data_IF_104746970996
#
_entry.id   IF_104746970996
#
_cell.length_a   1.000
_cell.length_b   1.000
_cell.length_c   1.000
_cell.angle_alpha   90.00
_cell.angle_beta   90.00
_cell.angle_gamma   90.00
#
_symmetry.space_group_name_H-M   'P 1'
#
loop_
_entity.id
_entity.type
_entity.pdbx_description
1 polymer ?
#
# COMPACT_ATOMS: atom_id res chain seq x y z
N UNK A 1 7.79 4.63 -9.39
CA UNK A 1 9.37 3.86 -9.95
C UNK A 1 9.10 2.42 -9.32
N UNK A 2 10.00 1.17 -9.99
CA UNK A 2 9.75 0.28 -9.32
C UNK A 2 10.95 -0.57 -9.60
N UNK A 3 11.97 -0.55 -8.40
CA UNK A 3 13.46 -1.26 -8.43
C UNK A 3 12.72 -2.30 -9.30
N UNK A 4 14.10 -2.67 -10.29
CA UNK A 4 14.52 -4.28 -10.73
C UNK A 4 14.72 -5.06 -9.75
N UNK A 5 15.14 -5.27 -8.63
CA UNK A 5 15.43 -5.85 -7.46
C UNK A 5 14.36 -6.18 -6.35
N UNK A 6 12.92 -5.55 -6.42
CA UNK A 6 11.95 -5.71 -5.81
C UNK A 6 11.18 -7.06 -6.17
N UNK A 7 10.87 -7.39 -4.89
CA UNK A 7 9.93 -8.70 -5.47
C UNK A 7 8.30 -8.30 -5.01
N UNK A 8 7.49 -8.59 -5.96
CA UNK A 8 6.13 -8.82 -5.76
C UNK A 8 5.18 -10.09 -6.11
N UNK A 9 4.61 -10.39 -5.30
CA UNK A 9 3.30 -11.23 -4.84
C UNK A 9 2.21 -11.14 -5.95
N UNK A 10 1.94 -12.51 -5.92
CA UNK A 10 0.88 -12.65 -7.16
C UNK A 10 -0.51 -11.52 -6.55
N UNK A 11 -1.30 -11.07 -7.32
CA UNK A 11 -2.20 -10.32 -7.19
C UNK A 11 -1.70 -9.07 -6.51
N UNK A 12 -0.91 -8.55 -6.65
CA UNK A 12 -1.10 -7.03 -5.96
C UNK A 12 -1.28 -6.13 -6.97
N UNK A 13 -2.02 -4.81 -6.14
CA UNK A 13 -2.43 -3.80 -6.92
C UNK A 13 -1.33 -2.75 -6.73
N UNK A 14 -0.84 -1.95 -7.95
CA UNK A 14 -0.14 -0.80 -7.60
C UNK A 14 -0.54 0.40 -8.25
N UNK A 15 -0.89 1.09 -7.72
CA UNK A 15 -1.42 2.26 -8.29
C UNK A 15 -0.27 3.52 -8.64
N UNK A 16 -1.02 4.52 -9.53
CA UNK A 16 0.01 5.62 -9.97
C UNK A 16 0.55 6.21 -9.31
N UNK A 17 1.72 6.40 -9.44
CA UNK A 17 2.45 7.53 -8.13
C UNK A 17 3.74 6.95 -7.29
N UNK A 18 2.90 5.76 -6.68
CA UNK A 18 3.88 4.54 -6.47
C UNK A 18 5.49 4.16 -6.34
N UNK A 19 5.91 3.86 -5.55
CA UNK A 19 7.85 3.57 -5.33
C UNK A 19 7.90 2.86 -4.58
N UNK A 20 8.49 1.45 -5.32
CA UNK A 20 9.18 0.72 -4.77
C UNK A 20 11.16 1.14 -4.92
N UNK A 21 11.26 1.68 -3.40
CA UNK A 21 12.65 1.96 -3.95
C UNK A 21 13.74 0.98 -3.09
N UNK A 22 15.06 1.51 -3.37
CA UNK A 22 16.00 1.02 -2.94
C UNK A 22 16.37 1.61 -1.60
N UNK A 23 16.63 0.97 -0.35
CA UNK A 23 17.77 1.40 0.49
C UNK A 23 18.99 0.65 1.07
N UNK A 24 19.98 0.96 0.96
CA UNK A 24 21.26 0.12 1.32
C UNK A 24 20.89 -0.98 0.09
N UNK A 25 20.76 -0.73 -1.14
CA UNK A 25 21.09 -1.40 -1.93
C UNK A 25 20.35 -2.70 -2.27
N UNK A 26 19.11 -2.66 -0.96
CA UNK A 26 18.01 -3.61 -1.02
C UNK A 26 16.98 -2.86 -1.30
N UNK A 27 15.82 -3.79 -2.16
CA UNK A 27 14.42 -3.30 -2.29
C UNK A 27 13.20 -4.16 -1.77
N UNK A 28 12.21 -3.51 -1.59
CA UNK A 28 10.91 -4.15 -0.79
C UNK A 28 10.53 -5.58 -1.13
N UNK A 29 10.34 -6.02 -0.59
CA UNK A 29 9.22 -7.76 -0.63
C UNK A 29 8.05 -7.34 -0.32
N UNK A 30 6.88 -7.37 -1.78
CA UNK A 30 5.80 -7.62 -1.31
C UNK A 30 5.08 -8.81 -1.17
N UNK A 31 4.26 -9.15 -0.50
CA UNK A 31 3.87 -10.56 -0.35
C UNK A 31 2.51 -10.44 -1.73
N UNK A 32 1.59 -11.78 -1.70
CA UNK A 32 0.65 -11.97 -2.24
C UNK A 32 -0.47 -10.81 -1.88
N UNK A 33 -1.44 -10.86 -2.93
CA UNK A 33 -2.64 -9.58 -2.73
C UNK A 33 -2.41 -8.09 -2.14
N UNK A 34 -1.24 -7.62 -2.06
CA UNK A 34 -0.87 -6.51 -1.23
C UNK A 34 -1.58 -5.25 -2.24
N UNK A 35 -2.28 -4.57 -1.67
CA UNK A 35 -2.48 -2.91 -2.57
C UNK A 35 -1.41 -1.98 -1.82
N UNK A 36 -1.61 -1.54 -3.22
CA UNK A 36 -0.41 -0.07 -3.07
C UNK A 36 -1.05 1.00 -3.46
N UNK A 37 -2.37 1.69 -2.58
CA UNK A 37 -2.81 2.88 -3.44
C UNK A 37 -1.49 4.28 -4.29
N UNK A 38 -3.00 5.21 -4.99
CA UNK A 38 -1.65 6.04 -5.50
C UNK A 38 -0.73 7.03 -4.09
N UNK A 39 0.46 6.82 -5.11
CA UNK A 39 1.75 7.89 -4.01
C UNK A 39 1.92 7.25 -2.91
N UNK A 40 1.60 5.71 -2.75
CA UNK A 40 2.24 5.21 -1.60
C UNK A 40 3.81 4.70 -1.57
N UNK A 41 4.97 4.87 -1.19
CA UNK A 41 6.62 4.71 -1.03
C UNK A 41 6.20 3.53 -0.30
N UNK A 42 7.73 2.57 -0.61
CA UNK A 42 8.28 1.65 0.22
C UNK A 42 9.70 1.62 -0.28
N UNK A 43 10.34 1.85 1.25
CA UNK A 43 11.87 1.52 0.47
C UNK A 43 12.77 0.45 1.90
N UNK A 44 13.54 0.14 0.77
CA UNK A 44 14.47 -0.90 1.57
C UNK A 44 14.08 -2.68 1.66
N UNK A 45 15.33 -2.61 2.54
CA UNK A 45 14.83 -4.38 2.94
C UNK A 45 13.78 -4.61 3.25
N UNK A 46 12.93 -4.19 3.30
CA UNK A 46 11.29 -4.22 4.04
C UNK A 46 10.42 -5.61 3.06
N UNK A 47 9.45 -6.27 4.66
CA UNK A 47 8.61 -7.04 3.76
C UNK A 47 7.16 -6.84 4.06
N UNK A 48 6.18 -6.50 3.18
CA UNK A 48 5.06 -6.05 3.09
C UNK A 48 4.42 -7.57 2.90
N UNK A 49 3.86 -8.10 4.01
CA UNK A 49 3.00 -9.05 4.77
C UNK A 49 1.35 -9.52 3.30
N UNK A 50 1.09 -10.74 3.32
CA UNK A 50 -0.18 -10.95 2.67
C UNK A 50 -1.15 -10.68 2.74
N UNK A 51 -1.87 -9.09 1.73
CA UNK A 51 -3.57 -8.79 1.82
C UNK A 51 -3.27 -7.19 2.48
N UNK A 52 -1.76 -6.76 2.98
CA UNK A 52 -1.73 -5.48 3.39
C UNK A 52 -1.69 -4.43 2.58
N UNK A 53 -2.58 -3.52 2.90
CA UNK A 53 -2.72 -2.24 2.32
C UNK A 53 -1.40 -1.06 2.61
N UNK A 54 -1.39 -0.39 1.81
CA UNK A 54 -0.34 0.94 2.19
C UNK A 54 -1.42 2.12 1.50
N UNK A 55 -1.81 2.92 2.30
CA UNK A 55 -2.79 3.92 2.15
C UNK A 55 -2.11 4.95 1.48
N UNK A 56 -2.94 5.97 0.93
CA UNK A 56 -2.07 6.83 0.00
C UNK A 56 -1.31 7.81 -0.06
N UNK A 57 -0.28 8.14 -0.61
CA UNK A 57 0.92 9.05 -0.10
C UNK A 57 1.59 8.71 0.99
N UNK A 58 1.52 7.26 1.74
CA UNK A 58 2.22 6.66 2.78
C UNK A 58 3.71 6.30 2.37
N UNK A 59 4.54 6.73 3.42
CA UNK A 59 5.99 6.12 3.29
C UNK A 59 6.07 5.09 4.69
N UNK A 60 6.42 4.01 3.71
CA UNK A 60 6.91 3.07 4.45
C UNK A 60 8.06 2.45 4.26
N UNK A 61 8.87 2.41 5.53
CA UNK A 61 10.06 2.13 5.73
C UNK A 61 10.49 1.13 7.23
N UNK A 62 9.82 0.27 7.40
CA UNK A 62 9.53 -0.92 8.21
C UNK A 62 8.90 -1.85 7.88
N UNK A 63 8.59 -3.30 8.28
CA UNK A 63 8.02 -4.30 7.85
C UNK A 63 6.22 -4.01 8.08
N UNK A 64 5.62 -4.68 7.48
CA UNK A 64 4.41 -4.59 7.39
C UNK A 64 3.57 -5.90 7.87
N UNK A 65 2.72 -6.40 8.64
CA UNK A 65 2.30 -7.50 9.23
C UNK A 65 0.95 -7.87 8.09
N UNK A 66 1.10 -8.85 7.56
CA UNK A 66 -0.43 -9.68 6.42
C UNK A 66 -1.84 -8.82 7.49
N UNK A 67 -2.27 -8.42 6.01
CA UNK A 67 -3.89 -7.77 6.32
C UNK A 67 -3.89 -6.65 7.49
N UNK A 68 -2.69 -6.06 7.41
CA UNK A 68 -2.24 -4.73 8.14
C UNK A 68 -2.66 -3.59 7.09
N UNK A 69 -2.97 -2.48 7.07
CA UNK A 69 -3.16 -1.39 7.03
C UNK A 69 -2.52 -0.04 7.39
N UNK A 70 -1.23 0.36 6.54
CA UNK A 70 -0.49 1.19 7.21
C UNK A 70 -0.67 2.73 6.52
N UNK A 71 -0.89 3.75 7.05
CA UNK A 71 -1.00 5.40 6.73
C UNK A 71 0.33 5.58 6.93
N UNK A 72 -0.12 6.92 6.59
CA UNK A 72 1.34 8.45 6.83
C UNK A 72 2.71 8.15 6.23
N UNK A 73 3.10 9.34 6.75
CA UNK A 73 4.83 9.57 6.68
C UNK A 73 5.36 9.97 7.81
N UNK A 74 6.51 9.01 9.05
CA UNK A 74 6.50 7.40 8.47
C UNK A 74 5.20 6.72 8.80
N UNK A 75 5.17 5.29 7.98
CA UNK A 75 3.97 4.58 7.90
C UNK A 75 3.45 4.19 9.66
N UNK A 76 2.09 4.11 10.14
CA UNK A 76 1.67 3.15 11.16
C UNK A 76 0.46 2.14 10.31
N UNK A 77 0.63 1.52 11.42
CA UNK A 77 -0.71 0.64 11.31
C UNK A 77 -2.01 1.24 11.40
N UNK A 78 -2.82 1.66 11.24
CA UNK A 78 -4.61 2.00 11.66
C UNK A 78 -5.39 0.94 11.72
N UNK A 79 -6.10 0.89 13.30
CA UNK A 79 -7.44 -0.02 13.54
C UNK A 79 -7.81 -0.94 12.12
N UNK A 80 -8.39 -1.90 12.33
CA UNK A 80 -9.74 -2.39 11.48
C UNK A 80 -10.79 -1.20 11.08
N UNK A 81 -10.49 -1.10 9.34
CA UNK A 81 -11.66 0.04 8.40
C UNK A 81 -12.91 -0.92 8.89
N UNK A 82 -14.01 -0.06 9.86
CA UNK A 82 -14.93 -0.01 9.84
C UNK A 82 -15.32 0.36 8.62
N UNK A 83 -15.99 -0.58 7.49
CA UNK A 83 -16.40 -0.26 6.65
C UNK A 83 -17.66 0.73 6.87
N UNK A 84 -17.71 1.90 6.58
CA UNK A 84 -18.86 2.79 6.69
C UNK A 84 -19.58 2.43 4.75
N UNK A 85 -20.37 1.71 4.83
CA UNK A 85 -21.36 1.33 4.03
C UNK A 85 -22.16 2.66 3.82
N UNK A 86 -21.64 4.04 2.27
CA UNK A 86 -22.49 4.89 2.07
C UNK A 86 -23.61 4.25 1.37
N UNK A 87 -24.55 3.86 2.30
CA UNK A 87 -26.11 3.42 1.88
C UNK A 87 -26.53 4.37 0.95
N UNK A 88 -26.70 4.34 0.07
CA UNK A 88 -27.39 5.43 -0.97
C UNK A 88 -26.40 6.77 -1.49
N UNK A 89 -26.09 6.23 -2.77
CA UNK A 89 -25.67 7.78 -3.38
C UNK A 89 -27.38 8.23 -4.13
N UNK A 90 -27.25 9.48 -4.40
CA UNK A 90 -28.08 10.14 -5.21
C UNK A 90 -27.79 9.99 -6.61
N UNK A 91 -28.33 9.80 -7.40
CA UNK A 91 -27.96 10.05 -8.68
C UNK A 91 -27.93 11.06 -9.41
N UNK A 92 -26.73 11.21 -9.97
CA UNK A 92 -26.31 12.64 -10.44
C UNK A 92 -27.39 12.84 -11.74
N UNK A 93 -27.97 14.27 -11.37
CA UNK A 93 -28.66 15.11 -11.98
C UNK A 93 -30.35 15.09 -12.34
N UNK A 94 -30.51 15.86 -11.65
CA UNK A 94 -32.01 16.50 -11.53
C UNK A 94 -31.91 18.00 -11.42
N UNK A 95 -31.98 18.55 -12.28
CA UNK A 95 -31.80 20.04 -12.30
C UNK A 95 -31.59 20.11 -13.94
#
# INVERSE_FOLDING_TARGET
MISGKARIGSGATIHPGTCLGEHYGQAPTLGNNVSMAPGAKAYGPIVIGDGATLGANSVVTSHVEAGTTVVGAPARPIGVRTRHVVRGGVPPHST
#
